data_IF_332932214901
#
_entry.id   IF_332932214901
#
_cell.length_a   1.000
_cell.length_b   1.000
_cell.length_c   1.000
_cell.angle_alpha   90.00
_cell.angle_beta   90.00
_cell.angle_gamma   90.00
#
_symmetry.space_group_name_H-M   'P 1'
#
loop_
_entity.id
_entity.type
_entity.pdbx_description
1 polymer ?
#
# COMPACT_ATOMS: atom_id res chain seq x y z
N UNK A 1 -1.85 32.29 1.69
CA UNK A 1 -1.03 31.90 0.51
C UNK A 1 -1.73 31.69 -0.40
N UNK A 2 -0.60 31.72 -2.16
CA UNK A 2 -0.95 30.82 -3.13
C UNK A 2 -1.29 29.43 -2.71
N UNK A 3 -0.62 28.67 -2.51
CA UNK A 3 -0.84 27.13 -1.58
C UNK A 3 -2.11 26.91 -1.42
N UNK A 4 -2.94 28.13 -0.33
CA UNK A 4 -4.17 28.12 0.47
C UNK A 4 -5.66 27.89 -1.00
N UNK A 5 -4.84 28.96 -1.96
CA UNK A 5 -5.84 29.49 -2.87
C UNK A 5 -5.99 28.19 -4.07
N UNK A 6 -5.19 27.77 -3.99
CA UNK A 6 -4.79 26.12 -4.75
C UNK A 6 -5.85 25.55 -4.33
N UNK A 7 -5.36 25.14 -3.18
CA UNK A 7 -5.97 24.14 -2.54
C UNK A 7 -7.50 24.21 -1.98
N UNK A 8 -8.22 25.32 -1.75
CA UNK A 8 -9.33 25.86 -2.17
C UNK A 8 -9.69 25.29 -3.21
N UNK A 9 -8.99 25.90 -4.32
CA UNK A 9 -9.81 25.67 -6.16
C UNK A 9 -9.59 23.76 -6.01
N UNK A 10 -9.08 23.32 -5.29
CA UNK A 10 -8.86 21.64 -5.68
C UNK A 10 -9.78 21.18 -5.01
N UNK A 11 -10.41 21.75 -4.09
CA UNK A 11 -11.84 21.50 -3.05
C UNK A 11 -12.90 21.42 -4.04
N UNK A 12 -13.13 22.62 -4.76
CA UNK A 12 -14.36 22.93 -5.40
C UNK A 12 -14.34 22.24 -6.92
N UNK A 13 -13.15 22.07 -7.23
CA UNK A 13 -13.10 20.80 -8.40
C UNK A 13 -13.49 19.67 -8.15
N UNK A 14 -12.98 18.89 -6.91
CA UNK A 14 -13.62 17.83 -6.48
C UNK A 14 -15.14 17.95 -6.62
N UNK A 15 -15.57 18.74 -5.85
CA UNK A 15 -17.32 18.79 -5.30
C UNK A 15 -17.94 18.96 -6.80
N UNK A 16 -17.28 19.08 -8.20
CA UNK A 16 -17.34 19.30 -9.24
C UNK A 16 -17.41 18.06 -10.18
N UNK A 17 -16.45 17.26 -9.50
CA UNK A 17 -16.75 15.68 -10.22
C UNK A 17 -18.08 15.16 -9.80
N UNK A 18 -18.32 13.90 -11.07
CA UNK A 18 -19.04 13.45 -11.15
C UNK A 18 -19.20 12.52 -9.62
N UNK A 19 -19.98 11.94 -8.89
CA UNK A 19 -20.54 11.84 -8.08
C UNK A 19 -19.78 10.27 -7.77
N UNK A 20 -19.77 9.25 -8.65
CA UNK A 20 -18.85 8.23 -8.99
C UNK A 20 -17.38 8.00 -9.14
N UNK A 21 -17.00 9.35 -9.40
CA UNK A 21 -15.73 9.33 -9.56
C UNK A 21 -14.95 10.35 -7.89
N UNK A 22 -15.97 10.56 -6.86
CA UNK A 22 -15.65 11.39 -6.17
C UNK A 22 -16.17 10.69 -4.64
N UNK A 23 -17.06 10.02 -4.87
CA UNK A 23 -17.81 9.07 -3.43
C UNK A 23 -16.79 8.48 -2.59
N UNK A 24 -15.78 7.59 -3.01
CA UNK A 24 -14.79 7.03 -2.12
C UNK A 24 -13.96 8.15 -1.12
N UNK A 25 -13.44 9.63 -1.86
CA UNK A 25 -12.61 10.16 -1.32
C UNK A 25 -13.25 10.95 -0.45
N UNK A 26 -14.86 11.14 -0.70
CA UNK A 26 -15.71 11.91 0.20
C UNK A 26 -16.25 11.01 1.91
N UNK A 27 -16.23 9.95 1.30
CA UNK A 27 -16.54 9.31 2.69
C UNK A 27 -15.06 9.38 3.38
N UNK A 28 -14.22 9.21 2.71
CA UNK A 28 -13.07 9.19 3.87
C UNK A 28 -12.88 10.33 3.92
N UNK A 29 -12.87 11.23 3.59
CA UNK A 29 -13.41 12.76 4.02
C UNK A 29 -13.57 12.89 5.73
N UNK A 30 -15.24 12.54 5.56
CA UNK A 30 -16.12 12.42 6.83
C UNK A 30 -16.03 11.23 7.23
N UNK A 31 -15.22 9.97 7.12
CA UNK A 31 -15.16 8.90 7.90
C UNK A 31 -13.28 8.81 9.31
N UNK A 32 -12.58 9.73 8.04
CA UNK A 32 -11.37 9.62 8.38
C UNK A 32 -10.17 10.49 7.88
N UNK A 33 -10.88 11.80 8.64
CA UNK A 33 -9.95 13.22 8.09
C UNK A 33 -8.41 13.57 8.20
N UNK A 34 -8.03 12.98 9.45
CA UNK A 34 -7.03 12.73 9.79
C UNK A 34 -6.45 12.03 8.85
N UNK A 35 -6.90 10.66 8.54
CA UNK A 35 -6.38 9.63 7.35
C UNK A 35 -6.11 10.23 5.79
N UNK A 36 -6.97 11.27 5.60
CA UNK A 36 -7.30 11.99 4.59
C UNK A 36 -6.21 12.88 3.94
N UNK A 37 -5.72 13.76 5.67
CA UNK A 37 -4.83 14.66 5.60
C UNK A 37 -3.06 14.65 5.53
N UNK A 38 -2.94 13.47 6.31
CA UNK A 38 -2.14 12.81 6.46
C UNK A 38 -1.53 12.09 5.07
N UNK A 39 -2.67 10.87 4.23
CA UNK A 39 -2.11 9.93 3.75
C UNK A 39 -2.31 10.63 2.26
N UNK A 40 -2.63 11.64 2.22
CA UNK A 40 -2.95 12.02 0.87
C UNK A 40 -3.05 13.42 0.71
N UNK A 41 -1.97 14.31 1.57
CA UNK A 41 -1.46 15.51 1.08
C UNK A 41 -2.04 16.38 -0.18
N UNK A 42 -2.60 17.55 -0.25
CA UNK A 42 -3.86 17.90 -1.03
C UNK A 42 -2.54 18.96 -1.89
N UNK A 43 -1.20 19.10 -1.75
CA UNK A 43 -0.10 19.79 -1.89
C UNK A 43 0.71 19.07 -2.98
N UNK A 44 0.56 17.32 -2.36
CA UNK A 44 1.45 16.42 -3.67
C UNK A 44 0.82 16.24 -5.05
N UNK A 45 -0.10 16.47 -5.14
CA UNK A 45 -0.95 15.93 -6.55
C UNK A 45 -1.15 17.63 -6.92
N UNK A 46 -1.44 19.24 -6.34
CA UNK A 46 -1.01 20.08 -6.97
C UNK A 46 0.06 19.97 -7.57
N UNK A 47 1.03 20.09 -7.07
CA UNK A 47 2.62 20.15 -7.22
C UNK A 47 3.17 19.18 -8.58
N UNK A 48 2.49 17.88 -8.67
CA UNK A 48 2.75 16.90 -9.61
C UNK A 48 1.96 17.79 -10.73
N UNK A 49 0.69 17.63 -10.93
CA UNK A 49 -0.03 18.42 -11.98
C UNK A 49 0.08 19.59 -12.54
N UNK A 50 1.25 20.26 -11.60
CA UNK A 50 1.68 21.74 -12.31
C UNK A 50 0.35 22.85 -12.16
N UNK A 51 -0.23 22.79 -10.45
CA UNK A 51 -1.18 23.43 -10.04
C UNK A 51 -2.55 23.02 -11.29
N UNK A 52 -2.64 22.41 -11.98
CA UNK A 52 -3.58 22.37 -12.85
C UNK A 52 -4.82 21.53 -11.44
N UNK A 53 -5.64 22.65 -11.17
CA UNK A 53 -6.60 21.45 -10.45
C UNK A 53 -7.85 20.51 -10.40
N UNK A 54 -8.22 20.60 -11.86
CA UNK A 54 -8.88 19.36 -12.19
C UNK A 54 -8.21 18.23 -12.10
N UNK A 55 -7.36 18.46 -12.48
CA UNK A 55 -6.58 17.23 -12.67
C UNK A 55 -5.84 16.59 -11.61
N UNK A 56 -5.37 17.17 -10.39
CA UNK A 56 -5.36 17.37 -9.24
C UNK A 56 -6.35 16.13 -8.44
N UNK A 57 -7.61 17.13 -8.80
CA UNK A 57 -8.76 16.27 -7.85
C UNK A 57 -8.85 14.87 -8.75
N UNK A 58 -8.93 14.60 -9.75
CA UNK A 58 -9.39 13.64 -9.84
C UNK A 58 -8.69 12.76 -10.38
N UNK A 59 -7.13 12.88 -10.08
CA UNK A 59 -5.92 11.93 -9.14
C UNK A 59 -6.22 11.82 -8.06
N UNK A 60 -6.33 12.86 -7.38
CA UNK A 60 -6.94 12.19 -5.41
C UNK A 60 -8.45 11.58 -5.50
N UNK A 61 -8.67 11.86 -6.07
CA UNK A 61 -10.24 10.84 -6.04
C UNK A 61 -10.24 9.28 -6.42
N UNK A 62 -9.26 9.15 -7.60
CA UNK A 62 -9.11 8.23 -8.06
C UNK A 62 -7.94 7.42 -6.88
N UNK A 63 -7.04 8.15 -6.46
CA UNK A 63 -6.47 7.74 -5.24
C UNK A 63 -6.98 6.79 -4.55
N UNK A 64 -8.16 7.52 -3.17
CA UNK A 64 -9.02 6.78 -2.34
C UNK A 64 -9.83 6.15 -3.19
N UNK A 65 -10.52 5.31 -4.59
CA UNK A 65 -11.55 4.65 -4.76
C UNK A 65 -10.13 3.36 -5.21
N UNK A 66 -8.98 4.19 -5.88
CA UNK A 66 -8.03 2.59 -5.75
C UNK A 66 -7.75 2.50 -4.43
N UNK A 67 -7.56 2.54 -3.53
CA UNK A 67 -6.94 2.54 -1.96
C UNK A 67 -8.42 1.91 -1.53
N UNK A 68 -9.35 2.44 -1.23
CA UNK A 68 -10.84 1.44 -1.15
C UNK A 68 -11.07 0.31 -1.48
N UNK A 69 -10.65 0.16 -3.42
CA UNK A 69 -10.36 -1.03 -3.95
C UNK A 69 -9.81 -2.37 -3.32
N UNK A 70 -8.59 -1.82 -2.84
CA UNK A 70 -7.09 -2.57 -2.58
C UNK A 70 -7.29 -3.05 -1.12
N UNK A 71 -7.84 -1.75 -0.10
CA UNK A 71 -7.97 -2.10 0.83
C UNK A 71 -9.48 -3.04 2.07
N UNK A 72 -10.43 -2.17 0.93
CA UNK A 72 -11.76 -2.62 1.50
C UNK A 72 -11.97 -1.95 2.78
N UNK A 73 -12.24 -2.58 3.59
CA UNK A 73 -12.70 -1.69 4.91
C UNK A 73 -11.66 -0.95 5.96
N UNK A 74 -10.37 -1.58 5.58
CA UNK A 74 -9.09 -1.28 6.30
C UNK A 74 -8.43 0.21 4.77
N UNK A 75 -9.24 0.36 4.48
CA UNK A 75 -8.53 1.60 3.87
C UNK A 75 -8.91 2.96 4.26
N UNK A 76 -10.27 3.25 5.06
CA UNK A 76 -9.73 4.24 6.13
C UNK A 76 -9.02 4.03 7.17
N UNK A 77 -8.10 3.20 7.24
CA UNK A 77 -6.90 3.20 8.43
C UNK A 77 -5.24 3.95 7.67
N UNK A 78 -4.33 4.16 8.55
CA UNK A 78 -3.56 5.21 8.25
C UNK A 78 -2.47 4.07 7.91
N UNK A 79 -1.61 4.58 6.09
CA UNK A 79 -1.34 3.67 5.53
C UNK A 79 0.34 3.36 6.42
N UNK A 80 0.39 2.24 6.99
CA UNK A 80 1.56 2.10 7.58
C UNK A 80 2.10 0.25 7.48
N UNK A 81 3.19 0.20 8.08
CA UNK A 81 3.57 -0.74 8.11
C UNK A 81 3.49 -1.58 9.38
N UNK A 82 2.40 -1.22 10.81
CA UNK A 82 2.51 -1.52 11.27
C UNK A 82 1.78 -2.54 11.59
N UNK A 83 0.84 -3.06 10.34
CA UNK A 83 -0.09 -4.23 10.57
C UNK A 83 -1.62 -3.92 11.27
N UNK A 84 -1.64 -2.80 11.38
CA UNK A 84 -3.02 -2.36 12.47
C UNK A 84 -3.76 -1.05 11.46
N UNK A 85 -2.74 -0.72 10.64
CA UNK A 85 -3.17 0.42 9.36
C UNK A 85 -3.41 -0.68 8.32
N UNK A 86 -3.95 -0.05 7.21
CA UNK A 86 -4.16 -0.83 5.64
C UNK A 86 -3.75 -1.55 5.80
N UNK A 87 -2.57 -1.64 6.04
CA UNK A 87 -1.86 -2.71 5.75
C UNK A 87 -1.80 -3.77 7.00
N UNK A 88 -2.65 -5.03 6.44
CA UNK A 88 -2.78 -6.47 7.20
C UNK A 88 -1.33 -7.01 7.67
N UNK A 89 -1.30 -8.23 9.20
CA UNK A 89 -0.41 -8.91 9.02
C UNK A 89 0.30 -9.80 8.26
N UNK A 90 -0.66 -10.40 6.81
CA UNK A 90 -0.27 -11.03 5.94
C UNK A 90 0.62 -10.01 4.52
N UNK A 91 0.02 -8.74 4.47
CA UNK A 91 0.84 -7.95 3.69
C UNK A 91 1.99 -7.66 4.40
N UNK A 92 2.25 -6.96 5.91
CA UNK A 92 3.54 -6.77 6.22
C UNK A 92 4.14 -8.45 6.30
N UNK A 93 3.83 -9.15 5.98
CA UNK A 93 4.45 -10.64 6.20
C UNK A 93 5.12 -10.64 4.84
N UNK A 94 4.71 -9.95 3.15
CA UNK A 94 5.20 -9.76 2.23
C UNK A 94 5.66 -8.53 2.22
N UNK A 95 6.21 -7.70 2.44
CA UNK A 95 6.91 -6.57 2.86
C UNK A 95 8.23 -6.85 3.20
N UNK A 96 7.58 -7.43 4.61
CA UNK A 96 9.31 -8.52 5.18
C UNK A 96 9.99 -9.37 4.24
N UNK A 97 9.37 -9.51 3.39
CA UNK A 97 10.29 -10.57 2.45
C UNK A 97 11.51 -9.98 1.70
N UNK A 98 11.44 -8.77 1.08
CA UNK A 98 12.36 -8.09 0.17
C UNK A 98 11.97 -8.08 -1.24
N UNK A 99 10.78 -8.30 -1.67
CA UNK A 99 10.16 -8.36 -2.54
C UNK A 99 10.20 -7.15 -3.20
N UNK A 100 10.14 -6.41 -2.86
CA UNK A 100 10.42 -4.84 -3.11
C UNK A 100 11.23 -4.32 -1.78
N UNK A 101 12.29 -3.31 -2.07
CA UNK A 101 13.33 -2.12 -1.19
C UNK A 101 13.08 -1.11 -1.68
N UNK A 102 13.24 -0.29 -0.80
CA UNK A 102 13.96 0.93 -0.35
C UNK A 102 15.33 1.48 0.04
N UNK A 103 15.96 0.84 -0.95
CA UNK A 103 17.88 0.78 -0.35
C UNK A 103 17.73 2.33 -0.42
N UNK A 104 17.34 3.32 -0.54
CA UNK A 104 17.82 4.60 -0.41
C UNK A 104 17.41 5.56 -2.22
N UNK A 105 18.56 6.81 -2.13
CA UNK A 105 17.90 7.44 -3.20
C UNK A 105 19.29 7.71 -4.67
N UNK A 106 19.30 8.01 -5.52
CA UNK A 106 19.93 8.14 -6.14
C UNK A 106 20.61 9.66 -5.67
N UNK A 107 21.80 10.03 -7.04
CA UNK A 107 22.54 11.64 -7.39
C UNK A 107 21.13 12.33 -7.15
N UNK A 108 20.50 12.62 -7.21
CA UNK A 108 18.98 13.29 -7.70
C UNK A 108 18.37 13.81 -6.69
N UNK A 109 18.88 13.02 -5.85
CA UNK A 109 17.45 12.58 -4.55
C UNK A 109 16.70 11.86 -4.49
N UNK A 110 16.04 11.10 -5.72
CA UNK A 110 14.81 10.65 -6.46
C UNK A 110 14.97 9.37 -5.73
N UNK A 111 13.88 8.59 -5.01
CA UNK A 111 14.07 7.46 -4.41
C UNK A 111 13.88 6.17 -5.89
N UNK A 112 14.82 5.34 -5.10
CA UNK A 112 15.28 4.13 -5.87
C UNK A 112 14.11 2.69 -4.79
N UNK A 113 13.44 2.20 -6.37
CA UNK A 113 12.52 0.80 -6.06
C UNK A 113 13.21 -0.18 -6.20
N UNK A 114 13.69 -1.44 -5.39
CA UNK A 114 14.32 -2.33 -6.47
C UNK A 114 12.97 -3.46 -6.02
N UNK A 115 12.72 -4.41 -6.82
CA UNK A 115 11.96 -5.06 -7.28
C UNK A 115 12.91 -6.67 -7.30
N UNK A 116 12.95 -7.46 -6.88
CA UNK A 116 13.99 -8.72 -6.48
C UNK A 116 12.59 -9.67 -6.31
N UNK A 117 12.26 -10.55 -7.84
CA UNK A 117 11.39 -11.57 -8.01
C UNK A 117 12.13 -12.32 -6.98
N UNK A 118 13.48 -13.12 -6.92
CA UNK A 118 13.77 -14.15 -6.29
C UNK A 118 13.35 -13.90 -4.96
N UNK A 119 12.88 -13.15 -4.41
CA UNK A 119 13.13 -12.94 -2.71
C UNK A 119 11.08 -13.44 -2.67
N UNK A 120 10.26 -12.95 -3.38
CA UNK A 120 8.32 -13.59 -3.81
C UNK A 120 8.45 -14.54 -2.58
N UNK A 121 8.10 -14.92 -1.57
CA UNK A 121 7.62 -16.37 -1.10
C UNK A 121 6.49 -17.10 -1.60
N UNK A 122 5.09 -16.29 -1.76
CA UNK A 122 4.13 -17.15 -1.99
C UNK A 122 3.55 -15.68 -3.24
N UNK A 123 2.25 -16.56 -4.26
CA UNK A 123 1.91 -15.78 -4.94
C UNK A 123 0.63 -15.58 -4.75
N UNK A 124 0.62 -14.08 -4.09
CA UNK A 124 -1.10 -13.63 -3.34
C UNK A 124 -0.38 -12.02 -4.53
N UNK A 125 -1.37 -12.01 -5.54
CA UNK A 125 -1.78 -10.87 -6.56
C UNK A 125 -2.56 -10.00 -5.57
N UNK A 126 -3.70 -9.83 -4.73
CA UNK A 126 -3.91 -8.83 -3.67
C UNK A 126 -3.11 -8.38 -2.59
N UNK A 127 -2.16 -8.70 -2.15
CA UNK A 127 -0.84 -8.61 -1.47
C UNK A 127 0.09 -8.16 -2.00
N UNK A 128 0.56 -8.15 -2.80
CA UNK A 128 1.15 -8.05 -3.96
C UNK A 128 1.14 -6.48 -4.40
N UNK A 129 -0.24 -5.96 -4.28
CA UNK A 129 -0.48 -5.01 -4.99
C UNK A 129 -0.99 -3.98 -3.78
N UNK A 130 -1.58 -4.63 -2.88
CA UNK A 130 -1.68 -3.52 -1.63
C UNK A 130 0.09 -2.86 -1.14
N UNK A 131 0.53 -4.25 -1.22
CA UNK A 131 2.64 -4.00 -0.65
C UNK A 131 2.80 -2.79 -2.01
N UNK A 132 2.84 -2.77 -3.21
CA UNK A 132 3.12 -1.56 -3.97
C UNK A 132 2.04 -0.21 -3.78
N UNK A 133 0.90 -0.80 -3.73
CA UNK A 133 0.10 0.60 -3.09
C UNK A 133 1.33 1.68 -1.62
N UNK A 134 1.48 1.02 -1.05
CA UNK A 134 2.34 1.22 0.27
C UNK A 134 3.72 1.50 -0.13
N UNK A 135 4.39 0.90 -1.07
CA UNK A 135 5.61 1.63 -1.86
C UNK A 135 5.48 2.79 -2.42
N UNK A 136 4.38 2.93 -3.42
CA UNK A 136 4.20 4.32 -4.04
C UNK A 136 3.86 5.38 -2.95
N UNK A 137 2.92 5.00 -1.84
CA UNK A 137 2.97 5.85 -0.79
C UNK A 137 3.77 6.46 -0.25
N UNK A 138 4.73 5.66 0.09
CA UNK A 138 6.04 6.05 0.43
C UNK A 138 6.76 6.82 -0.23
N UNK A 139 7.39 6.43 -1.57
CA UNK A 139 7.81 7.09 -2.22
C UNK A 139 7.10 8.55 -2.74
N UNK A 140 6.13 8.79 -2.64
CA UNK A 140 5.55 10.12 -2.96
C UNK A 140 5.42 11.10 -2.13
N UNK A 141 6.18 10.42 -0.61
CA UNK A 141 6.42 11.76 0.25
C UNK A 141 8.11 12.24 0.18
N UNK A 142 8.77 11.69 -0.67
CA UNK A 142 10.03 11.99 -1.04
C UNK A 142 9.38 13.49 -2.31
N UNK A 143 9.64 14.78 -1.66
CA UNK A 143 9.68 15.86 -2.86
C UNK A 143 10.22 15.74 -4.24
N UNK A 144 11.75 15.13 -3.96
CA UNK A 144 12.37 15.00 -5.33
C UNK A 144 11.74 13.98 -6.37
N UNK A 145 10.82 13.40 -5.37
CA UNK A 145 10.11 12.29 -6.35
C UNK A 145 9.48 12.33 -7.07
N UNK A 146 8.66 13.23 -6.08
CA UNK A 146 7.37 14.33 -7.13
C UNK A 146 7.82 14.95 -7.96
N UNK A 147 8.49 15.44 -8.05
CA UNK A 147 9.19 16.71 -9.09
C UNK A 147 9.83 15.78 -10.21
N UNK A 148 11.25 15.12 -9.98
CA UNK A 148 12.10 14.40 -10.83
C UNK A 148 11.28 12.93 -10.95
N UNK A 149 10.63 12.38 -10.51
CA UNK A 149 9.84 11.02 -10.90
C UNK A 149 11.09 9.96 -9.75
N UNK A 150 10.32 8.27 -9.85
CA UNK A 150 10.76 7.42 -9.08
C UNK A 150 11.72 6.51 -10.33
N UNK A 151 12.95 5.91 -9.63
CA UNK A 151 13.60 5.06 -10.19
C UNK A 151 13.40 4.22 -10.25
N UNK A 152 13.13 2.83 -11.29
CA UNK A 152 12.72 1.29 -10.47
C UNK A 152 13.93 0.47 -10.84
N UNK A 153 14.34 -0.43 -10.54
CA UNK A 153 15.30 -1.63 -10.64
C UNK A 153 14.51 -2.92 -10.55
N UNK A 154 14.41 -3.31 -11.49
CA UNK A 154 13.83 -4.46 -11.25
C UNK A 154 14.54 -5.70 -11.96
N UNK A 155 15.04 -6.53 -10.80
CA UNK A 155 16.02 -8.45 -10.68
C UNK A 155 14.83 -8.99 -11.18
N UNK A 156 15.34 -9.45 -12.40
CA UNK A 156 14.56 -10.59 -13.19
C UNK A 156 14.86 -12.12 -12.83
N UNK A 157 15.13 -12.66 -11.68
CA UNK A 157 15.99 -13.68 -11.03
C UNK A 157 14.99 -15.01 -10.94
N UNK A 158 13.88 -14.66 -11.47
CA UNK A 158 12.95 -16.38 -11.58
C UNK A 158 11.55 -15.76 -12.86
N UNK A 159 11.67 -16.92 -13.72
CA UNK A 159 10.64 -17.06 -14.23
C UNK A 159 9.12 -16.82 -13.85
N UNK A 160 8.24 -15.92 -13.70
CA UNK A 160 6.57 -15.69 -13.00
C UNK A 160 5.86 -15.20 -14.13
N UNK A 161 4.92 -15.76 -15.03
CA UNK A 161 3.78 -15.45 -15.74
C UNK A 161 3.39 -13.89 -14.75
N UNK A 162 3.26 -14.07 -13.19
CA UNK A 162 2.96 -13.28 -12.49
C UNK A 162 3.78 -11.72 -12.72
N UNK A 163 4.64 -12.12 -13.56
CA UNK A 163 5.11 -10.38 -13.95
C UNK A 163 4.37 -9.82 -15.26
N UNK A 164 4.13 -11.04 -15.94
CA UNK A 164 3.98 -10.97 -17.36
C UNK A 164 2.20 -10.67 -17.79
N UNK A 165 1.99 -10.70 -16.38
CA UNK A 165 -0.05 -11.04 -16.80
C UNK A 165 -0.94 -9.58 -16.62
N UNK A 166 -1.76 -9.82 -16.39
CA UNK A 166 -3.12 -8.87 -16.44
C UNK A 166 -2.78 -8.12 -14.90
N UNK A 167 -2.83 -8.90 -13.96
CA UNK A 167 -2.29 -8.01 -12.52
C UNK A 167 -1.62 -7.06 -12.45
N UNK A 168 -0.45 -7.64 -12.79
CA UNK A 168 0.49 -6.87 -12.60
C UNK A 168 0.72 -5.25 -13.90
N UNK A 169 -0.06 -5.64 -14.97
CA UNK A 169 -0.73 -4.22 -15.59
C UNK A 169 -1.39 -3.87 -14.72
N UNK A 170 -2.43 -4.02 -14.33
CA UNK A 170 -3.79 -3.42 -13.36
C UNK A 170 -2.65 -2.48 -12.18
N UNK A 171 -1.72 -3.25 -11.57
CA UNK A 171 -1.07 -2.74 -10.37
C UNK A 171 -0.70 -1.72 -10.92
N UNK A 172 0.48 -1.85 -12.36
CA UNK A 172 1.37 -0.58 -12.36
C UNK A 172 -0.04 0.70 -13.36
N UNK A 173 -1.08 0.19 -13.79
CA UNK A 173 -1.63 1.13 -14.22
C UNK A 173 -2.82 1.99 -12.77
N UNK A 174 -3.15 1.45 -11.61
CA UNK A 174 -3.36 2.18 -10.32
C UNK A 174 -2.17 3.08 -10.17
N UNK A 175 -0.79 2.51 -10.11
CA UNK A 175 -0.22 3.71 -9.79
C UNK A 175 0.52 4.76 -10.33
N UNK A 176 0.27 4.60 -11.61
CA UNK A 176 0.11 6.01 -12.44
C UNK A 176 -1.29 6.47 -12.08
N UNK A 177 -2.33 6.10 -12.55
CA UNK A 177 -3.33 7.05 -12.16
C UNK A 177 -3.68 7.61 -10.74
N UNK A 178 -3.33 6.98 -9.28
CA UNK A 178 -3.59 7.05 -8.34
C UNK A 178 -2.46 7.97 -7.84
N UNK A 179 -1.64 7.60 -8.11
CA UNK A 179 0.07 8.44 -7.38
C UNK A 179 0.62 9.55 -8.11
N UNK A 180 0.78 10.87 -7.18
CA UNK A 180 1.44 11.75 -7.75
C UNK A 180 2.81 11.26 -7.88
N UNK A 181 3.36 10.37 -8.62
CA UNK A 181 4.56 10.22 -9.00
C UNK A 181 4.69 9.52 -10.88
N UNK A 182 5.75 9.73 -11.06
CA UNK A 182 6.14 9.34 -12.58
C UNK A 182 7.67 8.49 -12.77
N UNK A 183 7.50 7.74 -13.59
CA UNK A 183 8.61 6.88 -13.49
C UNK A 183 9.89 7.42 -14.50
N UNK A 184 11.01 8.09 -13.63
CA UNK A 184 11.82 8.55 -14.23
C UNK A 184 12.73 7.63 -14.89
N UNK A 185 13.36 6.51 -14.93
CA UNK A 185 14.07 5.30 -15.02
C UNK A 185 13.48 4.34 -14.43
N UNK A 186 13.84 2.76 -15.99
CA UNK A 186 13.64 2.11 -15.48
C UNK A 186 14.39 0.73 -15.94
N UNK A 187 15.61 0.03 -14.81
CA UNK A 187 16.53 -0.71 -15.48
C UNK A 187 15.67 -2.18 -14.77
N UNK A 188 15.96 -2.91 -16.22
CA UNK A 188 15.69 -4.12 -15.61
C UNK A 188 16.77 -5.32 -15.73
N UNK A 189 17.11 -5.93 -14.86
CA UNK A 189 18.32 -7.10 -14.64
C UNK A 189 18.29 -7.90 -15.16
N UNK A 190 18.19 -8.52 -15.86
CA UNK A 190 17.64 -10.07 -16.50
C UNK A 190 18.97 -11.09 -15.96
N UNK A 191 18.51 -11.65 -14.75
CA UNK A 191 19.34 -13.15 -14.09
C UNK A 191 19.04 -14.14 -14.56
N UNK A 192 18.72 -14.44 -15.48
CA UNK A 192 17.81 -16.10 -15.83
C UNK A 192 19.23 -16.24 -16.98
N UNK A 193 20.24 -17.29 -16.38
CA UNK A 193 21.00 -17.69 -17.66
C UNK A 193 20.66 -19.34 -18.25
N UNK A 194 18.95 -18.86 -18.76
CA UNK A 194 18.60 -19.93 -19.39
C UNK A 194 17.39 -19.91 -20.28
N UNK A 195 16.87 -19.03 -20.25
CA UNK A 195 15.38 -18.48 -20.87
C UNK A 195 15.53 -17.47 -21.69
N UNK A 196 16.30 -16.93 -22.71
CA UNK A 196 15.85 -16.01 -23.77
C UNK A 196 14.55 -15.73 -24.31
N UNK A 197 14.13 -16.96 -24.99
CA UNK A 197 12.47 -16.83 -25.26
C UNK A 197 11.40 -16.34 -24.37
N UNK A 198 11.26 -16.03 -23.07
CA UNK A 198 10.72 -15.55 -22.05
C UNK A 198 11.55 -14.26 -21.64
N UNK A 199 12.55 -13.69 -21.86
CA UNK A 199 12.68 -12.46 -21.53
C UNK A 199 12.31 -11.62 -22.27
N UNK A 200 12.27 -12.34 -24.15
CA UNK A 200 12.19 -11.40 -25.46
C UNK A 200 10.38 -11.36 -25.02
N UNK A 201 9.73 -11.73 -24.45
CA UNK A 201 8.22 -11.86 -23.92
C UNK A 201 7.98 -10.52 -23.10
N UNK A 202 8.74 -10.80 -21.81
CA UNK A 202 8.31 -9.82 -20.69
C UNK A 202 9.09 -8.88 -20.31
N UNK A 203 10.18 -8.48 -21.19
CA UNK A 203 10.58 -6.49 -21.31
C UNK A 203 9.14 -6.08 -22.18
N UNK A 204 9.25 -6.67 -23.40
CA UNK A 204 8.23 -5.65 -24.47
C UNK A 204 7.04 -5.41 -23.32
N UNK A 205 6.41 -6.50 -22.49
CA UNK A 205 5.11 -6.17 -21.45
C UNK A 205 5.93 -5.33 -20.49
N UNK A 206 6.91 -5.68 -19.61
CA UNK A 206 7.21 -4.66 -18.53
C UNK A 206 7.59 -3.25 -19.39
N UNK A 207 7.98 -3.29 -20.34
CA UNK A 207 8.00 -1.97 -21.11
C UNK A 207 6.39 -0.85 -21.46
N UNK A 208 5.91 -1.68 -21.53
CA UNK A 208 4.43 -1.21 -22.06
C UNK A 208 3.65 -0.92 -20.63
N UNK A 209 3.57 -1.90 -19.84
CA UNK A 209 3.47 -1.06 -18.29
C UNK A 209 4.03 0.11 -17.73
N UNK A 210 5.52 0.41 -18.48
CA UNK A 210 5.53 1.81 -18.34
C UNK A 210 5.64 2.94 -19.28
N UNK A 211 4.24 3.04 -19.82
CA UNK A 211 4.28 3.62 -21.46
C UNK A 211 5.40 5.28 -21.38
N UNK A 212 5.31 6.00 -19.98
CA UNK A 212 5.88 7.44 -20.02
C UNK A 212 7.09 7.12 -19.92
N UNK A 213 8.32 7.98 -20.77
CA UNK A 213 9.62 7.87 -20.78
C UNK A 213 10.31 6.12 -21.55
N UNK A 214 9.78 6.14 -22.76
CA UNK A 214 10.43 5.69 -23.63
C UNK A 214 11.78 5.52 -24.05
N UNK A 215 12.66 6.63 -23.62
CA UNK A 215 14.29 7.13 -23.96
C UNK A 215 15.19 5.92 -22.16
N UNK A 216 13.77 6.47 -21.31
CA UNK A 216 15.10 6.09 -20.05
C UNK A 216 14.71 4.03 -19.79
N UNK A 217 14.17 3.56 -20.31
CA UNK A 217 14.53 2.07 -20.23
C UNK A 217 15.50 1.33 -20.62
N UNK A 218 16.21 0.87 -19.56
CA UNK A 218 17.66 -0.08 -19.70
C UNK A 218 17.37 -1.26 -19.41
N UNK A 219 17.73 -2.61 -20.11
CA UNK A 219 18.31 -3.58 -20.40
C UNK A 219 19.48 -3.85 -19.70
N UNK A 220 20.01 -4.43 -18.42
CA UNK A 220 21.59 -4.43 -18.18
C UNK A 220 22.18 -6.11 -18.59
N UNK A 221 22.50 -6.29 -19.26
CA UNK A 221 22.97 -7.23 -20.14
C UNK A 221 24.26 -7.53 -19.70
N UNK A 222 24.88 -7.68 -18.27
CA UNK A 222 25.97 -7.98 -17.76
C UNK A 222 26.55 -8.93 -17.54
N UNK A 223 27.33 -9.54 -17.55
CA UNK A 223 28.70 -10.78 -17.45
C UNK A 223 28.59 -11.29 -15.80
N UNK A 224 28.78 -10.46 -14.98
CA UNK A 224 28.90 -10.35 -13.27
C UNK A 224 27.99 -9.19 -12.60
N UNK A 225 28.22 -9.06 -11.39
CA UNK A 225 27.97 -8.29 -10.41
C UNK A 225 27.68 -6.34 -10.41
N UNK A 226 29.71 -6.73 -10.76
CA UNK A 226 30.59 -5.58 -10.49
C UNK A 226 30.22 -4.75 -12.19
N UNK A 227 30.20 -5.33 -13.17
CA UNK A 227 29.51 -4.68 -14.12
C UNK A 227 27.96 -4.14 -14.31
N UNK A 228 27.70 -5.20 -13.27
CA UNK A 228 26.04 -4.09 -13.35
C UNK A 228 26.04 -3.17 -12.39
N UNK A 229 26.80 -3.04 -11.49
CA UNK A 229 27.52 -1.94 -10.45
C UNK A 229 27.59 -0.77 -11.10
N UNK A 230 28.97 -0.89 -11.98
CA UNK A 230 29.24 0.28 -13.17
C UNK A 230 28.45 0.65 -13.92
N UNK A 231 27.58 -0.10 -14.31
CA UNK A 231 26.42 -0.02 -15.33
C UNK A 231 25.56 1.13 -14.63
N UNK A 232 25.33 0.71 -13.44
CA UNK A 232 23.95 1.33 -12.69
C UNK A 232 24.35 3.01 -12.25
N UNK A 233 25.47 2.83 -11.54
CA UNK A 233 26.20 3.90 -11.04
C UNK A 233 26.42 4.94 -12.22
N UNK A 234 26.55 4.50 -13.38
CA UNK A 234 26.46 5.80 -14.70
C UNK A 234 25.07 6.45 -14.71
N UNK A 235 24.61 5.66 -14.57
CA UNK A 235 22.94 6.16 -13.96
C UNK A 235 22.53 6.86 -12.95
N UNK A 236 23.71 6.95 -11.95
CA UNK A 236 23.47 7.80 -10.80
C UNK A 236 22.74 7.03 -9.75
N UNK A 237 23.04 5.89 -9.48
CA UNK A 237 23.11 4.94 -8.80
C UNK A 237 24.26 4.12 -8.12
N UNK A 238 23.93 4.88 -7.09
CA UNK A 238 25.61 4.62 -6.36
C UNK A 238 25.44 3.28 -5.91
N UNK A 239 26.85 2.73 -5.65
CA UNK A 239 26.49 1.52 -4.97
C UNK A 239 25.79 0.88 -3.41
N UNK A 240 25.97 2.20 -2.78
CA UNK A 240 25.97 2.25 -1.59
C UNK A 240 23.88 2.42 -1.48
N UNK A 241 23.48 2.30 -2.35
CA UNK A 241 22.09 2.06 -2.44
C UNK A 241 21.98 0.81 -3.36
N UNK A 242 22.93 0.10 -3.84
CA UNK A 242 22.35 -0.67 -4.81
C UNK A 242 22.80 -2.50 -3.76
N UNK A 243 21.56 -2.94 -3.57
CA UNK A 243 21.77 -4.73 -3.41
C UNK A 243 23.11 -5.21 -3.74
N UNK A 244 23.76 -6.57 -2.63
CA UNK A 244 24.59 -6.94 -2.90
C UNK A 244 24.90 -7.87 -3.81
N UNK A 245 23.86 -8.36 -3.76
CA UNK A 245 23.58 -9.44 -5.17
C UNK A 245 23.59 -8.82 -6.44
N UNK A 246 23.66 -7.10 -6.52
CA UNK A 246 23.83 -6.83 -7.91
C UNK A 246 25.13 -5.41 -7.68
N UNK A 247 25.77 -5.69 -6.93
CA UNK A 247 27.09 -5.54 -6.87
C UNK A 247 27.62 -4.39 -5.93
N UNK A 248 26.44 -4.13 -4.99
CA UNK A 248 26.37 -3.15 -4.06
C UNK A 248 26.73 -3.25 -3.01
N UNK A 249 26.72 -2.70 -1.77
CA UNK A 249 27.06 -2.68 -0.48
C UNK A 249 25.91 -2.69 0.61
N UNK A 250 24.78 -2.73 -0.43
CA UNK A 250 23.38 -2.54 0.56
C UNK A 250 22.90 -3.81 0.56
N UNK A 251 22.35 -4.16 2.20
CA UNK A 251 22.01 -5.62 2.04
C UNK A 251 20.67 -5.79 2.92
N UNK A 252 20.04 -6.88 2.67
CA UNK A 252 19.05 -6.83 3.21
C UNK A 252 18.28 -6.74 5.05
N UNK A 253 19.50 -6.81 5.74
CA UNK A 253 19.77 -6.40 6.76
C UNK A 253 19.75 -4.63 7.23
N UNK A 254 19.92 -4.25 6.15
CA UNK A 254 19.61 -2.36 6.18
C UNK A 254 18.48 -2.21 5.76
N UNK A 255 17.64 -3.32 4.99
CA UNK A 255 16.60 -3.37 4.74
C UNK A 255 15.59 -3.41 5.98
N UNK A 256 15.63 -3.99 7.11
CA UNK A 256 15.29 -4.51 8.31
C UNK A 256 14.74 -3.17 9.30
N UNK A 257 16.21 -2.83 8.76
CA UNK A 257 16.46 -1.49 9.94
C UNK A 257 15.59 -0.42 9.55
N UNK A 258 15.71 -0.21 7.98
CA UNK A 258 14.82 1.07 7.84
C UNK A 258 13.09 0.42 7.89
N UNK A 259 12.62 -0.84 8.06
CA UNK A 259 11.42 -0.99 8.31
C UNK A 259 11.13 -0.48 9.87
N UNK A 260 12.36 -0.81 10.80
CA UNK A 260 12.19 -0.54 11.93
C UNK A 260 12.06 0.98 12.00
N UNK A 261 12.94 1.80 11.44
CA UNK A 261 13.06 3.48 11.84
C UNK A 261 11.46 3.52 10.66
N UNK A 262 11.37 3.38 10.51
CA UNK A 262 9.71 3.65 9.50
C UNK A 262 8.41 2.81 10.15
N UNK A 263 8.77 2.13 10.78
CA UNK A 263 7.60 1.78 12.09
C UNK A 263 7.66 2.39 13.12
N UNK A 264 8.90 2.96 13.50
CA UNK A 264 8.82 4.11 14.61
C UNK A 264 8.43 5.39 13.77
N UNK A 265 9.06 5.81 12.82
CA UNK A 265 8.06 7.09 12.22
C UNK A 265 6.79 7.09 12.41
N UNK A 266 5.93 5.52 12.19
CA UNK A 266 4.83 5.48 11.92
C UNK A 266 3.93 5.40 12.98
N UNK A 267 4.13 4.94 14.03
CA UNK A 267 4.26 5.25 15.45
C UNK A 267 4.50 6.10 16.49
N UNK A 268 4.68 6.90 15.57
CA UNK A 268 5.53 8.99 15.91
C UNK A 268 6.65 8.55 17.27
N UNK A 269 6.91 7.06 17.30
CA UNK A 269 8.11 6.94 18.62
C UNK A 269 9.39 8.10 18.21
N UNK A 270 9.93 7.62 19.46
CA UNK A 270 11.62 8.17 19.29
C UNK A 270 12.53 7.76 18.38
N UNK A 271 12.88 8.17 17.73
CA UNK A 271 14.09 8.06 16.61
C UNK A 271 15.71 8.19 17.19
N UNK A 272 15.90 8.62 18.27
CA UNK A 272 17.35 8.85 18.71
C UNK A 272 17.84 9.91 17.90
N UNK A 273 19.04 10.48 17.80
CA UNK A 273 19.51 11.40 17.10
C UNK A 273 19.54 10.63 15.71
N UNK A 274 18.57 10.84 14.54
CA UNK A 274 18.82 10.42 13.63
C UNK A 274 20.70 11.04 13.16
N UNK A 275 21.87 10.54 12.75
CA UNK A 275 22.51 10.33 11.66
C UNK A 275 21.90 10.54 10.33
N UNK A 276 21.33 11.88 9.96
CA UNK A 276 21.18 12.05 8.53
C UNK A 276 22.28 11.96 7.70
N UNK A 277 23.56 11.89 8.08
CA UNK A 277 24.54 12.23 7.45
C UNK A 277 25.51 11.00 6.91
N UNK A 278 24.87 10.06 5.72
CA UNK A 278 25.43 9.32 4.93
C UNK A 278 24.31 8.06 4.90
N UNK A 279 23.26 8.27 4.41
CA UNK A 279 21.88 7.43 3.57
C UNK A 279 21.80 5.78 4.41
N UNK A 280 22.23 5.60 5.61
CA UNK A 280 22.26 4.58 5.92
C UNK A 280 20.79 4.67 7.20
N UNK A 281 19.85 4.32 7.27
CA UNK A 281 18.33 4.34 8.23
C UNK A 281 18.88 3.79 9.43
N UNK A 282 19.57 4.47 10.20
CA UNK A 282 20.37 4.12 11.89
C UNK A 282 18.95 4.59 12.64
N UNK A 283 18.09 3.65 12.94
CA UNK A 283 17.77 4.17 14.08
C UNK A 283 18.69 3.64 15.27
N UNK A 284 18.91 4.64 16.45
CA UNK A 284 19.70 3.56 17.81
C UNK A 284 18.71 2.34 17.73
N UNK A 285 19.69 1.53 18.33
CA UNK A 285 19.21 0.33 19.10
C UNK A 285 18.81 0.62 20.55
N UNK A 286 17.46 0.25 20.62
CA UNK A 286 16.61 0.05 21.78
C UNK A 286 17.08 0.04 23.05
N UNK A 287 17.99 -0.76 23.22
CA UNK A 287 18.83 -0.20 24.56
C UNK A 287 19.69 0.54 24.82
N UNK A 288 20.07 1.88 23.26
CA UNK A 288 20.75 2.67 23.57
C UNK A 288 19.72 3.95 23.50
N UNK A 289 18.51 4.18 23.47
CA UNK A 289 17.53 4.86 24.26
C UNK A 289 17.69 5.49 25.49
N UNK A 290 17.79 6.79 25.56
CA UNK A 290 17.92 7.33 26.68
C UNK A 290 16.77 7.03 27.89
N UNK A 291 16.57 6.55 29.16
CA UNK A 291 15.58 6.39 29.95
C UNK A 291 14.25 7.18 29.58
N UNK A 292 14.07 8.42 29.46
CA UNK A 292 13.21 9.21 29.16
C UNK A 292 12.30 8.68 27.84
N UNK A 293 13.31 8.92 26.58
CA UNK A 293 12.47 7.71 25.41
C UNK A 293 12.49 6.77 25.66
N UNK A 294 12.50 5.75 26.27
CA UNK A 294 12.07 4.10 26.79
C UNK A 294 11.01 4.52 27.58
N UNK A 295 10.63 5.44 28.25
CA UNK A 295 9.55 5.40 29.11
C UNK A 295 8.08 5.98 28.32
N UNK A 296 8.65 7.14 27.35
CA UNK A 296 7.82 7.40 26.65
C UNK A 296 7.56 5.98 25.38
N UNK A 297 8.43 6.06 25.18
CA UNK A 297 7.88 4.51 24.23
C UNK A 297 7.27 3.67 24.74
N UNK A 298 7.27 3.37 26.14
CA UNK A 298 6.55 2.32 26.72
C UNK A 298 5.48 2.88 27.16
N UNK A 299 4.98 4.19 26.94
CA UNK A 299 4.29 5.00 27.45
C UNK A 299 2.66 4.96 26.78
N UNK A 300 3.59 5.00 24.95
CA UNK A 300 2.69 5.19 23.64
C UNK A 300 2.40 3.66 23.33
N UNK A 301 3.61 3.22 23.79
CA UNK A 301 2.63 1.55 23.52
C UNK A 301 1.50 1.35 24.47
N UNK A 302 1.63 1.28 25.42
CA UNK A 302 0.52 1.33 26.47
C UNK A 302 -0.93 2.08 26.33
N UNK A 303 -0.92 3.44 25.79
CA UNK A 303 -2.09 3.95 25.08
C UNK A 303 -2.24 3.03 23.34
N UNK A 304 -1.12 2.80 23.28
CA UNK A 304 -1.98 1.90 21.54
C UNK A 304 -2.07 0.79 21.84
N UNK A 305 -1.68 -0.14 22.82
CA UNK A 305 -2.31 -1.21 23.61
C UNK A 305 -3.99 -0.95 24.36
N UNK A 306 -4.31 -0.11 24.74
CA UNK A 306 -5.40 0.24 25.12
C UNK A 306 -6.37 0.71 23.65
N UNK A 307 -5.86 1.33 23.17
CA UNK A 307 -6.53 1.33 21.97
C UNK A 307 -6.90 0.13 21.02
N UNK A 308 -6.21 -0.38 21.18
CA UNK A 308 -6.41 -1.94 20.61
C UNK A 308 -7.38 -2.59 20.96
N UNK A 309 -7.38 -2.51 22.98
CA UNK A 309 -8.03 -3.26 23.61
C UNK A 309 -9.47 -2.66 23.27
N UNK A 310 -9.76 -1.44 23.34
CA UNK A 310 -11.14 -1.08 22.79
C UNK A 310 -12.13 -1.02 21.53
N UNK A 311 -10.68 -1.38 20.60
CA UNK A 311 -11.51 -1.34 19.10
C UNK A 311 -11.82 -2.32 19.01
N UNK A 312 -11.17 -3.63 19.88
CA UNK A 312 -11.70 -5.51 20.00
C UNK A 312 -13.08 -5.29 20.31
N UNK A 313 -12.50 -4.74 21.93
CA UNK A 313 -14.32 -5.04 22.44
C UNK A 313 -15.60 -4.20 21.83
N UNK A 314 -15.25 -3.00 20.91
CA UNK A 314 -16.21 -2.70 20.61
C UNK A 314 -16.85 -3.40 19.28
N UNK A 315 -15.64 -4.21 18.01
CA UNK A 315 -15.85 -5.10 17.15
C UNK A 315 -16.48 -6.45 18.09
N UNK A 316 -16.12 -6.75 19.18
CA UNK A 316 -17.22 -8.00 19.98
C UNK A 316 -18.44 -7.11 19.84
N UNK A 317 -19.05 -6.14 20.28
CA UNK A 317 -19.70 -5.97 20.85
C UNK A 317 -21.21 -5.46 19.44
N UNK A 318 -20.12 -4.98 18.39
CA UNK A 318 -21.17 -5.02 17.01
C UNK A 318 -21.20 -6.62 16.38
N UNK A 319 -20.15 -7.21 16.62
CA UNK A 319 -20.43 -8.82 15.92
C UNK A 319 -21.80 -9.55 17.23
N UNK A 320 -21.74 -9.44 18.14
CA UNK A 320 -22.51 -9.85 18.96
C UNK A 320 -24.65 -9.03 19.13
N UNK A 321 -24.14 -7.83 18.83
CA UNK A 321 -25.38 -7.10 18.37
C UNK A 321 -26.19 -7.48 17.28
N UNK A 322 -24.82 -7.86 16.21
CA UNK A 322 -25.54 -8.20 14.78
C UNK A 322 -26.51 -9.97 15.04
N UNK A 323 -25.53 -10.84 16.09
CA UNK A 323 -25.97 -12.12 16.41
C UNK A 323 -27.08 -12.15 16.98
N UNK A 324 -27.40 -11.29 17.88
CA UNK A 324 -28.30 -10.81 18.73
C UNK A 324 -29.29 -10.46 17.61
N UNK A 325 -29.65 -9.67 17.20
CA UNK A 325 -30.55 -9.31 15.65
C UNK A 325 -31.02 -10.61 14.52
N UNK A 326 -30.02 -11.52 14.50
CA UNK A 326 -30.25 -12.42 13.68
C UNK A 326 -31.03 -13.73 14.15
N UNK A 327 -30.92 -13.73 15.64
CA UNK A 327 -31.64 -14.61 16.55
C UNK A 327 -33.03 -14.48 17.10
N UNK A 328 -33.00 -13.27 16.89
CA UNK A 328 -34.31 -12.48 17.20
C UNK A 328 -35.64 -12.51 15.83
N UNK A 329 -34.59 -12.21 14.74
CA UNK A 329 -35.58 -12.77 13.36
C UNK A 329 -35.79 -14.21 12.97
N UNK A 330 -34.76 -14.74 13.80
CA UNK A 330 -35.09 -16.39 13.49
C UNK A 330 -36.18 -16.68 14.70
N UNK A 331 -36.32 -16.36 16.25
CA UNK A 331 -37.34 -16.13 16.83
C UNK A 331 -38.67 -16.00 16.27
N UNK A 332 -38.85 -14.75 15.46
CA UNK A 332 -39.79 -14.22 15.04
C UNK A 332 -40.39 -15.15 14.28
N UNK A 333 -39.70 -15.63 12.97
CA UNK A 333 -39.91 -16.40 12.28
C UNK A 333 -40.46 -18.02 12.55
N UNK A 334 -39.90 -18.55 13.44
CA UNK A 334 -40.62 -19.79 14.20
C UNK A 334 -42.10 -19.00 14.74
N UNK A 335 -42.08 -18.41 15.77
CA UNK A 335 -43.34 -17.63 16.25
C UNK A 335 -44.33 -17.90 15.18
N UNK A 336 -44.38 -16.90 14.16
CA UNK A 336 -45.29 -16.95 13.00
C UNK A 336 -45.20 -18.61 12.50
N UNK A 337 -44.57 -19.56 12.05
CA UNK A 337 -44.74 -21.06 11.48
C UNK A 337 -45.16 -21.58 12.98
N UNK A 338 -44.91 -21.04 13.88
CA UNK A 338 -45.77 -21.96 15.16
C UNK A 338 -47.07 -21.40 15.07
N UNK A 339 -47.84 -20.28 14.67
CA UNK A 339 -49.05 -19.55 14.89
C UNK A 339 -49.76 -20.38 13.72
N UNK A 340 -48.86 -20.41 12.63
CA UNK A 340 -49.57 -20.84 11.01
C UNK A 340 -49.87 -22.28 11.64
N UNK A 341 -49.16 -23.51 12.11
CA UNK A 341 -49.18 -24.68 12.27
C UNK A 341 -50.32 -25.13 13.55
N UNK A 342 -50.53 -24.34 14.17
CA UNK A 342 -51.83 -24.12 14.98
C UNK A 342 -52.94 -23.81 14.33
N UNK A 343 -52.76 -22.97 13.56
CA UNK A 343 -54.21 -22.67 12.72
C UNK A 343 -54.82 -23.82 12.14
N UNK A 344 -53.55 -24.72 11.29
CA UNK A 344 -53.87 -25.88 10.77
C UNK A 344 -53.79 -27.01 11.11
N UNK A 345 -53.96 -27.33 12.37
CA UNK A 345 -54.07 -28.28 13.26
C UNK A 345 -55.48 -28.01 13.90
N UNK A 346 -56.03 -26.84 14.31
CA UNK A 346 -57.29 -26.38 14.81
C UNK A 346 -58.53 -26.96 13.47
N UNK A 347 -58.01 -26.55 11.92
CA UNK A 347 -58.95 -26.83 10.94
C UNK A 347 -58.83 -28.32 10.97
N UNK A 348 -57.87 -29.48 10.81
CA UNK A 348 -57.64 -30.61 11.27
C UNK A 348 -58.63 -31.21 11.85
N UNK A 349 -58.59 -30.43 13.29
CA UNK A 349 -59.28 -31.33 13.53
C UNK A 349 -61.01 -31.16 13.85
N UNK A 350 -61.41 -29.69 13.29
CA UNK A 350 -62.53 -29.28 13.37
C UNK A 350 -62.82 -30.42 11.84
N UNK A 351 -62.25 -30.77 10.96
CA UNK A 351 -62.66 -31.40 9.64
C UNK A 351 -62.88 -32.78 10.49
N UNK A 352 -62.16 -33.59 11.39
CA UNK A 352 -62.24 -34.94 11.95
C UNK A 352 -63.34 -35.10 12.67
N UNK A 353 -63.73 -34.42 13.08
CA UNK A 353 -65.31 -34.20 14.15
C UNK A 353 -66.53 -33.88 13.23
N UNK A 354 -66.25 -33.58 11.65
CA UNK A 354 -67.46 -33.73 10.96
C UNK A 354 -67.46 -35.24 10.10
N UNK A 355 -66.58 -35.81 10.21
CA UNK A 355 -66.34 -37.42 9.90
C UNK A 355 -67.56 -37.91 10.72
N UNK A 356 -68.57 -38.57 9.99
CA UNK A 356 -69.57 -39.71 10.66
C UNK A 356 -68.98 -41.21 10.47
N UNK A 357 -69.42 -41.03 12.13
CA UNK A 357 -68.84 -42.81 13.15
C UNK A 357 -69.08 -43.97 11.51
#
# INVERSE_FOLDING_TARGET
SLEEGAIRALEDAILLLPEADKADYCRAKEEAPDVVQRDSNPLWFLKFEKFNTWDAAKRLAYYWKARCQAFQERAFLPMNQTGEGALGKTDVNMFSSGYYVFPGYDDEGRTVIVNDASRRKKKDAAAAMRHSFYLNHIAMQNEATIEKGVVFVVVLSRISLDIVGRASHERTAVAIKAFPLQSHCLHIIPNVKKARSFLDEAIPFIFHCFPRNKSNKFVHRCKDKNEIAETLEKHGISKTVLPENLGGNWSYDDFATWQETQIRIEWELPLGQLDTFGGKYQARPLSQLSQEEQVERKRRYNVLHSRRKRRRDRQESQSLERQVEDLHEEQEAIEEEGKRLQTLLARAQGLMAKLPE
#
